data_IF_064571335134
#
_entry.id   IF_064571335134
#
_cell.length_a   1.000
_cell.length_b   1.000
_cell.length_c   1.000
_cell.angle_alpha   90.00
_cell.angle_beta   90.00
_cell.angle_gamma   90.00
#
_symmetry.space_group_name_H-M   'P 1'
#
loop_
_entity.id
_entity.type
_entity.pdbx_description
1 polymer ?
#
# COMPACT_ATOMS: atom_id res chain seq x y z
N UNK A 1 45.20 16.81 -9.82
CA UNK A 1 44.34 16.08 -9.91
C UNK A 1 43.00 15.29 -9.41
N UNK A 2 41.73 15.98 -9.62
CA UNK A 2 40.70 15.29 -8.71
C UNK A 2 40.55 13.89 -8.94
N UNK A 3 39.94 13.32 -7.68
CA UNK A 3 40.17 11.57 -7.51
C UNK A 3 38.61 11.36 -8.04
N UNK A 4 38.39 10.48 -8.76
CA UNK A 4 37.16 9.95 -9.42
C UNK A 4 36.37 9.64 -8.47
N UNK A 5 35.47 9.68 -8.24
CA UNK A 5 34.07 9.45 -7.41
C UNK A 5 33.77 8.00 -8.36
N UNK A 6 33.82 6.94 -7.96
CA UNK A 6 33.16 5.89 -8.41
C UNK A 6 32.04 5.49 -7.28
N UNK A 7 30.86 6.13 -8.13
CA UNK A 7 29.59 5.46 -7.49
C UNK A 7 29.05 3.96 -8.28
N UNK A 8 29.12 2.97 -7.71
CA UNK A 8 28.33 2.21 -8.21
C UNK A 8 27.01 1.96 -7.89
N UNK A 9 26.70 2.30 -9.42
CA UNK A 9 25.47 2.61 -9.64
C UNK A 9 24.56 1.01 -9.88
N UNK A 10 24.41 0.29 -8.49
CA UNK A 10 24.01 -1.23 -8.39
C UNK A 10 22.61 -0.56 -7.83
N UNK A 11 21.63 -0.34 -9.28
CA UNK A 11 20.14 -0.71 -9.14
C UNK A 11 20.08 -1.70 -8.34
N UNK A 12 19.43 -2.29 -7.22
CA UNK A 12 19.12 -3.66 -6.77
C UNK A 12 17.50 -3.72 -6.49
N UNK A 13 17.26 -4.78 -7.42
CA UNK A 13 15.52 -4.74 -7.37
C UNK A 13 15.63 -6.15 -6.33
N UNK A 14 14.90 -5.39 -5.05
CA UNK A 14 14.42 -6.88 -4.60
C UNK A 14 13.23 -7.37 -4.56
N UNK A 15 12.21 -8.37 -4.58
CA UNK A 15 11.00 -8.44 -4.23
C UNK A 15 10.37 -9.08 -3.05
N UNK A 16 9.40 -8.95 -2.46
CA UNK A 16 8.49 -9.86 -1.86
C UNK A 16 7.13 -10.45 -2.29
N UNK A 17 7.02 -11.39 -2.60
CA UNK A 17 5.51 -11.83 -3.03
C UNK A 17 4.97 -12.71 -2.13
N UNK A 18 3.69 -12.49 -1.19
CA UNK A 18 3.10 -13.75 -0.39
C UNK A 18 2.21 -13.87 -1.04
N UNK A 19 2.33 -15.43 -0.86
CA UNK A 19 0.78 -16.71 -1.48
C UNK A 19 -0.49 -16.14 -0.88
N UNK A 20 -1.59 -16.63 -1.19
CA UNK A 20 -2.90 -16.43 -0.88
C UNK A 20 -3.03 -16.51 0.32
N UNK A 21 -2.51 -17.84 0.90
CA UNK A 21 -2.69 -18.36 2.32
C UNK A 21 -2.07 -17.87 3.24
N UNK A 22 -1.10 -16.70 3.11
CA UNK A 22 -0.67 -15.65 3.83
C UNK A 22 -0.88 -14.11 4.02
N UNK A 23 -1.99 -14.17 3.47
CA UNK A 23 -2.63 -13.01 3.32
C UNK A 23 -4.46 -13.04 3.66
N UNK A 24 -4.40 -12.07 4.71
CA UNK A 24 -6.21 -11.85 4.99
C UNK A 24 -6.27 -10.67 4.46
N UNK A 25 -7.79 -10.53 3.31
CA UNK A 25 -8.22 -9.13 3.16
C UNK A 25 -9.18 -9.17 3.95
N UNK A 26 -9.57 -7.87 4.22
CA UNK A 26 -11.08 -7.08 4.95
C UNK A 26 -11.66 -6.07 4.04
N UNK A 27 -12.75 -6.19 4.13
CA UNK A 27 -13.07 -4.99 3.25
C UNK A 27 -14.70 -5.20 3.91
N UNK A 28 -15.49 -3.11 3.88
CA UNK A 28 -16.15 -2.74 5.13
C UNK A 28 -16.17 -1.31 3.84
N UNK A 29 -18.11 -1.09 4.28
CA UNK A 29 -18.57 -0.23 3.57
C UNK A 29 -18.96 0.88 4.49
N UNK A 30 -18.93 2.18 4.85
CA UNK A 30 -19.43 2.62 5.92
C UNK A 30 -19.80 3.99 5.17
N UNK A 31 -20.76 5.42 5.76
CA UNK A 31 -21.45 6.14 5.23
C UNK A 31 -20.32 7.13 4.44
N UNK A 32 -18.57 6.78 5.07
CA UNK A 32 -17.51 7.94 4.79
C UNK A 32 -16.74 6.73 3.93
N UNK A 33 -17.26 5.91 3.25
CA UNK A 33 -16.42 5.16 1.66
C UNK A 33 -16.18 3.73 1.71
N UNK A 34 -15.57 3.22 1.19
CA UNK A 34 -15.06 1.41 0.77
C UNK A 34 -13.50 1.75 1.47
N UNK A 35 -13.48 0.70 2.22
CA UNK A 35 -12.33 0.49 3.10
C UNK A 35 -12.07 -0.96 2.72
N UNK A 36 -10.52 -1.13 2.06
CA UNK A 36 -10.10 -2.30 1.98
C UNK A 36 -8.75 -2.36 2.84
N UNK A 37 -8.56 -3.18 3.40
CA UNK A 37 -7.51 -3.87 3.97
C UNK A 37 -6.88 -5.52 3.74
N UNK A 38 -5.92 -5.34 3.55
CA UNK A 38 -4.97 -6.40 3.25
C UNK A 38 -3.02 -6.20 4.04
N UNK A 39 -3.21 -7.73 5.08
CA UNK A 39 -2.56 -7.89 6.06
C UNK A 39 -1.51 -9.19 5.45
N UNK A 40 -0.21 -9.52 5.83
CA UNK A 40 0.27 -11.17 6.15
C UNK A 40 -0.26 -11.55 6.89
N UNK A 41 -0.16 -12.64 7.56
CA UNK A 41 -1.07 -13.52 8.37
C UNK A 41 0.04 -13.22 9.71
N UNK A 42 1.63 -13.32 9.51
CA UNK A 42 1.95 -12.58 10.86
C UNK A 42 2.40 -10.79 11.56
N UNK A 43 1.19 -9.94 10.34
CA UNK A 43 1.21 -8.77 10.18
C UNK A 43 2.29 -8.08 10.23
N UNK A 44 3.34 -8.15 9.40
CA UNK A 44 4.44 -8.02 9.24
C UNK A 44 4.24 -7.13 7.67
N UNK A 45 2.91 -7.09 7.19
CA UNK A 45 2.95 -5.83 6.40
C UNK A 45 1.28 -5.54 6.02
N UNK A 46 0.79 -4.15 6.22
CA UNK A 46 -0.34 -4.00 5.94
C UNK A 46 -0.60 -2.80 4.63
N UNK A 47 -1.64 -3.02 3.56
CA UNK A 47 -1.69 -2.31 3.14
C UNK A 47 -3.40 -2.44 3.32
N UNK A 48 -4.16 -0.59 3.47
CA UNK A 48 -4.40 -0.22 3.53
C UNK A 48 -5.73 1.07 2.56
N UNK A 49 -6.70 0.50 1.92
CA UNK A 49 -7.06 1.72 1.07
C UNK A 49 -8.70 2.22 1.53
N UNK A 50 -8.63 3.23 1.11
CA UNK A 50 -10.30 3.64 1.22
C UNK A 50 -10.70 4.51 0.09
N UNK A 51 -11.79 4.62 -0.12
CA UNK A 51 -12.24 5.24 -1.19
C UNK A 51 -13.77 6.03 -0.69
N UNK A 52 -13.36 7.47 -1.04
CA UNK A 52 -14.38 8.29 -0.58
C UNK A 52 -16.00 8.19 -1.58
N UNK A 53 -17.06 8.09 -0.28
CA UNK A 53 -18.46 7.72 -0.41
C UNK A 53 -19.04 8.43 -2.11
N UNK A 54 -18.49 9.80 -1.60
CA UNK A 54 -18.81 11.10 -2.93
C UNK A 54 -18.81 9.76 -4.37
N UNK A 55 -17.19 9.80 -4.80
CA UNK A 55 -16.60 9.09 -5.74
C UNK A 55 -17.30 7.60 -6.14
N UNK A 56 -17.38 7.24 -4.85
CA UNK A 56 -18.74 5.28 -5.46
C UNK A 56 -19.35 5.56 -6.09
N UNK A 57 -19.40 4.98 -7.30
CA UNK A 57 -20.20 4.36 -8.33
C UNK A 57 -21.49 3.11 -7.61
N UNK A 58 -23.00 3.54 -7.64
CA UNK A 58 -23.94 2.55 -7.38
C UNK A 58 -22.90 1.07 -7.24
N UNK A 59 -22.19 0.74 -8.36
CA UNK A 59 -22.10 -0.67 -8.47
C UNK A 59 -20.42 -0.45 -7.83
N UNK A 60 -19.65 0.56 -7.12
CA UNK A 60 -18.72 0.35 -6.82
C UNK A 60 -17.59 0.20 -8.18
N UNK A 61 -18.09 -0.24 -9.06
CA UNK A 61 -16.82 -0.42 -10.40
C UNK A 61 -16.24 0.88 -10.36
N UNK A 62 -14.97 0.83 -10.62
CA UNK A 62 -14.30 2.00 -11.18
C UNK A 62 -12.55 1.91 -11.29
N UNK A 63 -11.82 2.61 -11.39
CA UNK A 63 -10.71 2.86 -11.72
C UNK A 63 -10.89 4.23 -10.48
N UNK A 64 -10.16 4.28 -9.08
CA UNK A 64 -9.68 5.54 -8.44
C UNK A 64 -8.16 5.83 -7.97
N UNK A 65 -8.02 6.80 -8.44
CA UNK A 65 -6.48 7.34 -8.37
C UNK A 65 -6.12 7.78 -6.88
N UNK A 66 -5.26 7.54 -6.15
CA UNK A 66 -4.83 7.88 -5.03
C UNK A 66 -4.50 9.51 -5.38
N UNK A 67 -4.86 9.75 -3.92
CA UNK A 67 -4.70 11.43 -3.87
C UNK A 67 -3.44 11.18 -3.02
N UNK A 68 -2.37 12.35 -3.01
CA UNK A 68 -1.23 12.59 -2.54
C UNK A 68 -1.06 13.90 -2.37
N UNK A 69 -0.16 13.75 -1.20
CA UNK A 69 0.06 15.46 -0.69
C UNK A 69 0.07 16.24 -1.71
N UNK A 70 0.22 15.95 -2.83
CA UNK A 70 0.24 16.88 -3.91
C UNK A 70 -0.63 17.33 -4.86
N UNK A 71 -1.38 16.50 -4.77
CA UNK A 71 -2.77 16.60 -5.72
C UNK A 71 -4.06 15.64 -4.49
N UNK A 72 -4.62 16.53 -3.62
CA UNK A 72 -5.70 15.85 -2.67
C UNK A 72 -6.75 15.90 -3.40
N UNK A 73 -7.52 16.07 -4.43
CA UNK A 73 -8.50 15.85 -5.61
C UNK A 73 -9.02 14.78 -5.46
N UNK A 74 -7.92 13.74 -5.88
CA UNK A 74 -7.99 12.21 -5.53
C UNK A 74 -9.03 10.91 -4.57
N UNK A 75 -9.80 10.49 -4.95
CA UNK A 75 -11.18 10.10 -4.16
C UNK A 75 -10.25 8.78 -2.64
N UNK A 76 -9.07 8.05 -3.74
CA UNK A 76 -8.58 7.34 -2.84
C UNK A 76 -7.51 7.70 -2.23
N UNK A 77 -7.40 6.57 -0.99
CA UNK A 77 -5.97 6.79 0.70
C UNK A 77 -5.45 5.79 0.48
N UNK A 78 -4.04 5.82 0.18
CA UNK A 78 -2.86 4.67 0.52
C UNK A 78 -2.92 4.80 1.81
N UNK A 79 -2.52 3.93 2.91
CA UNK A 79 -1.65 3.14 4.33
C UNK A 79 -0.76 2.27 4.08
N UNK A 80 0.30 2.35 4.04
CA UNK A 80 1.28 1.24 4.12
C UNK A 80 2.05 1.02 5.24
N UNK A 81 2.23 -0.28 6.30
CA UNK A 81 2.45 -0.35 7.15
C UNK A 81 3.73 -1.63 6.76
N UNK A 82 4.85 -1.06 7.03
CA UNK A 82 6.25 -2.18 7.33
C UNK A 82 6.31 -3.00 8.93
N UNK A 83 6.13 -3.88 9.46
CA UNK A 83 6.47 -3.98 10.79
C UNK A 83 8.28 -4.85 10.91
N UNK A 84 9.26 -4.65 11.03
CA UNK A 84 10.10 -5.60 11.42
C UNK A 84 10.52 -5.54 12.96
N UNK A 85 11.07 -6.71 13.40
CA UNK A 85 11.33 -7.33 14.51
C UNK A 85 12.82 -6.70 15.13
N UNK A 86 12.75 -6.22 16.01
CA UNK A 86 13.93 -5.77 17.03
C UNK A 86 14.53 -6.85 17.89
N UNK A 87 13.52 -7.04 18.39
CA UNK A 87 14.01 -8.30 19.27
C UNK A 87 13.16 -9.11 19.72
N UNK A 88 13.40 -10.56 20.28
CA UNK A 88 12.35 -11.33 20.50
C UNK A 88 10.80 -11.08 21.38
N UNK A 89 10.71 -9.43 21.98
CA UNK A 89 9.73 -8.97 22.39
C UNK A 89 9.09 -7.79 21.59
N UNK A 90 10.46 -7.06 20.55
CA UNK A 90 10.28 -5.61 20.48
C UNK A 90 9.90 -5.64 19.11
N UNK A 91 9.14 -5.21 18.68
CA UNK A 91 8.72 -4.26 16.68
C UNK A 91 9.06 -3.16 16.51
N UNK A 92 9.30 -2.65 15.76
CA UNK A 92 9.09 -1.38 14.95
C UNK A 92 8.59 -1.44 13.77
N UNK A 93 7.90 -0.70 13.27
CA UNK A 93 7.41 -0.26 11.92
C UNK A 93 7.94 0.95 11.13
N UNK A 94 7.72 1.09 9.63
CA UNK A 94 7.68 1.89 8.39
C UNK A 94 6.43 2.30 8.25
N UNK A 95 5.83 3.56 8.19
CA UNK A 95 4.02 3.79 8.32
C UNK A 95 4.35 4.82 7.05
N UNK A 96 3.44 4.61 6.09
CA UNK A 96 3.51 5.52 4.89
C UNK A 96 2.23 6.20 4.37
N UNK A 97 1.49 7.43 4.40
CA UNK A 97 0.26 7.36 4.16
C UNK A 97 0.24 8.53 2.90
N UNK A 98 -0.61 8.41 2.26
CA UNK A 98 -0.98 8.94 0.88
C UNK A 98 -1.43 10.59 1.26
N UNK A 99 -1.86 11.05 2.37
CA UNK A 99 -2.13 12.08 3.24
C UNK A 99 -0.72 12.97 3.51
N UNK A 100 0.16 12.47 3.74
CA UNK A 100 1.44 12.56 4.28
C UNK A 100 2.54 12.60 3.35
N UNK A 101 2.36 11.69 2.51
CA UNK A 101 3.81 11.04 1.59
C UNK A 101 3.12 11.42 0.00
N UNK A 102 4.44 11.08 -0.78
CA UNK A 102 3.86 11.38 -2.15
C UNK A 102 3.75 9.79 -2.34
N UNK A 103 2.32 9.80 -2.46
CA UNK A 103 2.22 8.07 -2.54
C UNK A 103 1.63 8.32 -3.98
N UNK A 104 1.98 7.58 -4.96
CA UNK A 104 0.87 7.46 -6.63
C UNK A 104 0.66 5.91 -6.84
N UNK A 105 -0.70 6.47 -7.41
CA UNK A 105 -1.20 4.91 -7.85
C UNK A 105 -2.92 4.80 -8.25
N UNK A 106 -3.53 3.38 -7.98
CA UNK A 106 -5.08 3.69 -8.01
C UNK A 106 -5.38 2.46 -7.14
N UNK A 107 -6.41 2.19 -7.18
CA UNK A 107 -7.77 1.41 -6.84
C UNK A 107 -8.56 0.91 -7.98
N UNK A 108 -9.09 -0.33 -8.43
CA UNK A 108 -9.65 -0.89 -9.11
C UNK A 108 -10.52 -1.40 -9.20
N UNK A 109 -11.97 -1.65 -8.70
CA UNK A 109 -12.84 -2.51 -8.77
C UNK A 109 -13.35 -2.75 -10.19
N UNK A 110 -13.44 -4.43 -10.46
CA UNK A 110 -13.78 -5.11 -11.37
C UNK A 110 -14.74 -5.65 -11.06
N UNK A 111 -15.21 -6.47 -9.91
CA UNK A 111 -16.38 -6.96 -10.10
C UNK A 111 -17.22 -6.48 -8.74
N UNK A 112 -18.41 -6.21 -8.57
CA UNK A 112 -19.26 -6.23 -7.94
C UNK A 112 -20.77 -7.05 -7.81
N UNK A 113 -20.78 -7.72 -6.72
CA UNK A 113 -21.95 -8.86 -6.60
C UNK A 113 -22.66 -8.38 -5.16
N UNK A 114 -23.79 -8.04 -5.72
CA UNK A 114 -24.40 -7.13 -4.44
C UNK A 114 -25.22 -8.36 -3.84
N UNK A 115 -25.41 -9.51 -4.37
CA UNK A 115 -26.43 -10.52 -3.55
C UNK A 115 -25.65 -11.09 -2.76
N UNK A 116 -24.35 -11.16 -3.27
CA UNK A 116 -23.42 -12.00 -2.26
C UNK A 116 -22.92 -11.39 -1.20
N UNK A 117 -22.79 -9.65 -1.06
CA UNK A 117 -21.40 -8.74 -1.15
C UNK A 117 -20.26 -9.16 -1.27
N UNK A 118 -20.04 -9.29 -2.43
CA UNK A 118 -18.69 -9.71 -2.61
C UNK A 118 -18.40 -8.73 -3.85
N UNK A 119 -16.62 -8.45 -3.74
CA UNK A 119 -16.00 -7.25 -4.52
C UNK A 119 -14.74 -8.46 -5.17
N UNK A 120 -14.34 -7.85 -6.00
CA UNK A 120 -13.36 -7.98 -6.66
C UNK A 120 -12.45 -7.07 -7.80
N UNK A 121 -11.24 -7.06 -7.84
CA UNK A 121 -10.30 -5.64 -7.84
C UNK A 121 -8.87 -6.03 -8.03
N UNK A 122 -8.36 -5.09 -8.29
CA UNK A 122 -6.84 -4.61 -8.23
C UNK A 122 -6.38 -3.49 -7.52
N UNK A 123 -5.47 -3.73 -7.21
CA UNK A 123 -4.21 -1.95 -6.82
C UNK A 123 -3.19 -1.78 -6.73
N UNK A 124 -2.27 -1.09 -6.98
CA UNK A 124 -1.02 -0.69 -7.29
C UNK A 124 -0.78 0.84 -6.51
N UNK A 125 0.28 0.89 -5.64
CA UNK A 125 0.47 1.65 -4.88
C UNK A 125 2.54 1.89 -5.22
N UNK A 126 2.68 3.13 -5.47
CA UNK A 126 4.00 3.32 -5.91
C UNK A 126 4.45 4.66 -4.58
N UNK A 127 5.76 4.46 -3.99
CA UNK A 127 6.49 5.29 -3.29
C UNK A 127 7.74 5.91 -4.20
N UNK A 128 7.91 7.10 -4.45
CA UNK A 128 8.87 7.30 -5.75
C UNK A 128 10.33 7.18 -5.05
N UNK A 129 10.09 7.64 -3.72
CA UNK A 129 12.20 7.68 -3.11
C UNK A 129 11.84 7.97 -1.67
N UNK A 130 11.30 6.81 -1.02
CA UNK A 130 11.51 6.41 0.30
C UNK A 130 12.28 5.95 0.85
N UNK A 131 12.98 6.02 2.11
CA UNK A 131 13.68 4.64 2.87
C UNK A 131 13.17 3.42 2.99
N UNK A 132 14.22 2.55 2.78
CA UNK A 132 13.76 1.08 2.73
C UNK A 132 13.00 0.70 4.16
N UNK A 133 11.56 0.05 4.03
CA UNK A 133 11.36 -0.70 5.25
C UNK A 133 11.57 -1.87 5.58
N UNK A 134 12.16 -2.30 4.86
CA UNK A 134 12.92 -3.36 5.70
C UNK A 134 14.41 -2.68 6.57
N UNK A 135 15.33 -1.72 6.44
CA UNK A 135 16.43 -1.66 6.99
C UNK A 135 15.68 -1.29 9.17
N UNK A 136 16.12 -1.73 9.06
CA UNK A 136 15.91 -1.81 10.62
C UNK A 136 16.79 -0.37 11.68
N UNK A 137 17.94 0.30 10.79
CA UNK A 137 18.64 1.33 11.26
C UNK A 137 18.21 2.57 10.70
N UNK A 138 16.65 2.73 11.65
CA UNK A 138 16.77 4.30 11.37
C UNK A 138 17.15 5.75 11.02
N UNK A 139 18.53 5.55 11.40
CA UNK A 139 19.66 7.20 11.42
C UNK A 139 20.37 7.04 11.00
N UNK A 140 20.79 7.03 9.57
CA UNK A 140 22.21 7.10 8.96
C UNK A 140 21.84 8.32 7.79
N UNK A 141 23.05 8.97 8.31
CA UNK A 141 22.81 10.46 7.54
C UNK A 141 22.85 9.67 5.85
N UNK A 142 23.22 7.97 5.79
CA UNK A 142 23.31 7.72 3.87
C UNK A 142 22.17 6.71 4.26
N UNK A 143 20.91 6.74 4.85
CA UNK A 143 19.86 5.55 4.65
C UNK A 143 19.64 5.33 3.07
N UNK A 144 19.85 4.37 2.98
CA UNK A 144 19.58 3.91 0.89
C UNK A 144 17.80 4.37 1.05
N UNK A 145 17.83 5.19 -0.24
CA UNK A 145 16.71 5.43 -0.73
C UNK A 145 16.12 3.93 -1.74
N UNK A 146 14.95 4.13 -1.47
CA UNK A 146 14.52 2.90 -2.66
C UNK A 146 12.80 3.47 -3.15
N UNK A 147 12.88 3.05 -4.73
CA UNK A 147 11.54 2.77 -5.21
C UNK A 147 10.55 1.96 -4.78
N UNK A 148 9.69 1.84 -3.72
CA UNK A 148 8.51 0.64 -3.61
C UNK A 148 6.92 0.32 -4.35
N UNK A 149 6.88 -0.10 -5.18
CA UNK A 149 5.84 -0.48 -5.74
C UNK A 149 5.24 -1.73 -5.50
N UNK A 150 3.96 -1.30 -4.73
CA UNK A 150 3.01 -2.48 -4.09
C UNK A 150 1.64 -2.74 -4.61
N UNK A 151 1.77 -3.77 -5.26
CA UNK A 151 0.25 -4.02 -5.60
C UNK A 151 0.08 -5.63 -5.19
N UNK A 152 -1.37 -5.56 -5.78
CA UNK A 152 -2.39 -7.00 -5.50
C UNK A 152 -3.97 -6.84 -6.70
N UNK A 153 -3.75 -8.23 -6.25
CA UNK A 153 -5.16 -8.35 -6.77
C UNK A 153 -6.19 -9.43 -6.19
N UNK A 154 -7.64 -8.97 -6.22
CA UNK A 154 -8.06 -9.66 -4.52
C UNK A 154 -9.61 -10.40 -5.52
N UNK A 155 -10.38 -11.00 -5.01
CA UNK A 155 -11.47 -11.91 -6.18
C UNK A 155 -12.14 -12.12 -5.01
N UNK A 156 -13.59 -11.91 -5.10
CA UNK A 156 -14.51 -12.58 -4.18
C UNK A 156 -14.34 -11.99 -2.60
N UNK A 157 -13.62 -10.92 -2.07
CA UNK A 157 -13.43 -10.44 -0.75
C UNK A 157 -15.19 -10.06 -0.53
N UNK A 158 -15.26 -10.54 0.36
CA UNK A 158 -16.59 -10.48 1.34
C UNK A 158 -16.24 -8.76 1.73
N UNK A 159 -17.85 -7.88 1.42
CA UNK A 159 -17.45 -6.50 1.78
C UNK A 159 -18.91 -6.55 3.02
N UNK A 160 -18.39 -6.16 4.02
CA UNK A 160 -18.64 -5.57 5.19
C UNK A 160 -20.06 -4.53 5.21
N UNK A 161 -21.30 -4.59 5.58
CA UNK A 161 -21.63 -3.09 5.62
C UNK A 161 -21.36 -2.14 6.91
#
# INVERSE_FOLDING_TARGET
MPAPYYYPSTTAFSGVSYPTPDLHGHSYQNPQGLHLQFNTRDRRETMSLSIDRSALSTGLLGTYALRSVRDSRHPAVARYGYNYKITDSGTAGSYYTSDLSELQGQVRITAYDAGRHLISGSYEVRLPDESDPTDSVRTRANQLRCRLTLGGSFENLPLEP
#
